data_IF_047451243729
#
_entry.id   IF_047451243729
#
_cell.length_a   1.000
_cell.length_b   1.000
_cell.length_c   1.000
_cell.angle_alpha   90.00
_cell.angle_beta   90.00
_cell.angle_gamma   90.00
#
_symmetry.space_group_name_H-M   'P 1'
#
loop_
_entity.id
_entity.type
_entity.pdbx_description
1 polymer ?
#
# COMPACT_ATOMS: atom_id res chain seq x y z
N UNK A 1 -22.26 -2.99 5.61
CA UNK A 1 -20.87 -4.32 5.02
C UNK A 1 -20.01 -3.12 4.57
N UNK A 2 -19.91 -1.72 3.95
CA UNK A 2 -18.45 -0.77 3.77
C UNK A 2 -18.38 -0.65 5.28
N UNK A 3 -19.03 -0.67 5.96
CA UNK A 3 -18.13 -0.04 7.24
C UNK A 3 -17.72 -0.88 8.04
N UNK A 4 -18.05 -2.51 7.92
CA UNK A 4 -17.69 -3.27 8.30
C UNK A 4 -15.97 -3.72 7.69
N UNK A 5 -16.12 -3.39 6.91
CA UNK A 5 -14.88 -3.71 5.88
C UNK A 5 -13.81 -2.54 6.32
N UNK A 6 -14.30 -1.29 6.38
CA UNK A 6 -13.58 -0.32 6.44
C UNK A 6 -12.66 -0.85 8.13
N UNK A 7 -13.76 -1.14 9.01
CA UNK A 7 -13.36 -0.98 10.30
C UNK A 7 -12.09 -2.55 10.58
N UNK A 8 -12.32 -3.38 9.33
CA UNK A 8 -11.44 -4.82 9.54
C UNK A 8 -10.30 -3.98 8.60
N UNK A 9 -10.44 -3.13 7.57
CA UNK A 9 -9.29 -2.74 7.09
C UNK A 9 -8.26 -1.76 7.82
N UNK A 10 -8.82 -1.11 8.69
CA UNK A 10 -8.52 -0.09 9.65
C UNK A 10 -7.08 -1.23 10.74
N UNK A 11 -8.12 -1.93 11.05
CA UNK A 11 -7.06 -2.93 12.27
C UNK A 11 -6.26 -3.34 11.45
N UNK A 12 -6.46 -3.91 10.29
CA UNK A 12 -5.33 -4.92 9.67
C UNK A 12 -3.88 -3.72 9.61
N UNK A 13 -4.45 -2.68 9.04
CA UNK A 13 -3.26 -1.56 8.61
C UNK A 13 -2.84 -1.59 9.96
N UNK A 14 -3.21 -0.98 11.29
CA UNK A 14 -2.57 -0.53 12.48
C UNK A 14 -1.52 -2.13 12.60
N UNK A 15 -1.86 -3.30 12.50
CA UNK A 15 -0.94 -4.54 12.42
C UNK A 15 0.31 -4.66 11.94
N UNK A 16 0.30 -3.82 10.54
CA UNK A 16 1.47 -3.88 9.72
C UNK A 16 2.56 -3.52 10.60
N UNK A 17 3.73 -4.18 10.23
CA UNK A 17 4.94 -3.37 10.71
C UNK A 17 5.99 -3.60 9.36
N UNK A 18 6.62 -2.64 9.84
CA UNK A 18 7.67 -2.93 8.59
C UNK A 18 8.56 -4.03 8.27
N UNK A 19 8.47 -5.18 9.22
CA UNK A 19 8.95 -6.71 8.82
C UNK A 19 8.00 -7.23 7.77
N UNK A 20 6.89 -6.87 7.97
CA UNK A 20 6.07 -7.77 7.50
C UNK A 20 6.25 -6.95 5.54
N UNK A 21 6.08 -5.70 5.61
CA UNK A 21 6.53 -4.76 4.44
C UNK A 21 7.33 -5.60 3.81
N UNK A 22 8.69 -5.58 4.42
CA UNK A 22 9.92 -6.41 3.68
C UNK A 22 9.72 -7.88 3.56
N UNK A 23 8.81 -8.85 4.38
CA UNK A 23 8.51 -9.83 3.93
C UNK A 23 7.78 -10.21 2.81
N UNK A 24 6.93 -8.89 2.11
CA UNK A 24 6.14 -9.09 1.61
C UNK A 24 6.73 -8.93 0.14
N UNK A 25 7.26 -7.73 0.13
CA UNK A 25 8.40 -7.37 -0.96
C UNK A 25 9.25 -8.84 -1.29
N UNK A 26 9.67 -9.05 -0.55
CA UNK A 26 11.01 -10.32 -1.07
C UNK A 26 10.22 -11.76 -1.66
N UNK A 27 8.48 -11.79 -1.22
CA UNK A 27 7.78 -12.72 -2.13
C UNK A 27 7.67 -12.28 -3.19
N UNK A 28 7.54 -10.99 -3.75
CA UNK A 28 7.33 -10.40 -5.04
C UNK A 28 8.60 -9.95 -5.56
N UNK A 29 9.65 -10.82 -5.57
CA UNK A 29 11.07 -10.81 -5.70
C UNK A 29 11.65 -9.31 -5.48
N UNK A 30 11.14 -8.38 -4.78
CA UNK A 30 11.74 -6.90 -4.84
C UNK A 30 12.82 -6.86 -3.23
N UNK A 31 13.74 -6.36 -3.13
CA UNK A 31 14.35 -6.24 -1.23
C UNK A 31 14.37 -4.83 -1.65
N UNK A 32 13.80 -4.34 -0.78
CA UNK A 32 13.74 -2.63 -0.30
C UNK A 32 14.66 -2.16 0.22
N UNK A 33 15.26 -0.89 0.34
CA UNK A 33 15.89 0.02 0.68
C UNK A 33 15.20 -0.06 2.85
N UNK A 34 16.06 0.17 3.63
CA UNK A 34 15.61 0.86 4.92
C UNK A 34 14.75 2.42 4.42
N UNK A 35 15.01 3.00 4.04
CA UNK A 35 14.88 4.22 3.49
C UNK A 35 13.25 3.78 2.47
N UNK A 36 12.99 2.72 2.00
CA UNK A 36 11.80 2.68 0.77
C UNK A 36 10.91 2.36 2.15
N UNK A 37 10.94 1.00 2.57
CA UNK A 37 10.48 0.72 3.91
C UNK A 37 9.73 1.71 4.63
N UNK A 38 10.62 2.19 5.08
CA UNK A 38 9.84 3.94 5.71
C UNK A 38 8.86 4.23 5.32
N UNK A 39 9.33 4.90 4.10
CA UNK A 39 8.40 5.60 3.30
C UNK A 39 7.17 4.72 2.76
N UNK A 40 7.12 3.06 3.04
CA UNK A 40 5.83 2.62 2.60
C UNK A 40 5.03 2.89 3.84
N UNK A 41 5.88 2.42 4.66
CA UNK A 41 5.17 2.24 6.07
C UNK A 41 4.61 3.33 6.40
N UNK A 42 4.72 4.68 6.04
CA UNK A 42 4.27 5.86 6.43
C UNK A 42 3.36 6.63 5.47
N UNK A 43 3.41 5.53 4.28
CA UNK A 43 1.94 6.01 3.48
C UNK A 43 0.61 5.10 3.63
N UNK A 44 1.36 3.35 4.15
CA UNK A 44 0.07 2.55 4.33
C UNK A 44 -0.85 3.57 5.75
N UNK A 45 0.15 3.68 6.27
CA UNK A 45 -0.19 4.57 8.33
C UNK A 45 -1.45 5.34 8.15
N UNK A 46 -0.93 6.66 7.37
CA UNK A 46 -1.30 7.44 6.98
C UNK A 46 -2.08 7.85 5.93
N UNK A 47 -2.61 7.17 4.93
CA UNK A 47 -2.82 7.26 3.58
C UNK A 47 -4.12 6.17 3.51
N UNK A 48 -3.97 5.02 4.25
CA UNK A 48 -5.07 4.27 3.33
C UNK A 48 -6.04 4.07 2.86
N UNK A 49 -6.66 5.48 3.55
CA UNK A 49 -8.34 5.66 3.24
C UNK A 49 -8.46 6.44 2.12
N UNK A 50 -7.30 7.20 1.79
CA UNK A 50 -7.05 7.54 0.04
C UNK A 50 -6.71 6.39 -0.61
N UNK A 51 -6.40 5.70 -0.60
CA UNK A 51 -5.91 4.84 -1.76
C UNK A 51 -6.84 3.57 -2.06
N UNK A 52 -7.82 3.39 -1.03
CA UNK A 52 -9.21 2.60 -1.10
C UNK A 52 -10.43 3.24 -1.37
N UNK A 53 -10.48 4.60 -0.78
CA UNK A 53 -11.85 5.43 -1.01
C UNK A 53 -11.53 6.71 -2.23
N UNK A 54 -10.30 7.40 -2.02
CA UNK A 54 -10.15 8.35 -2.50
C UNK A 54 -9.51 7.82 -4.06
N UNK A 55 -8.98 9.32 -4.38
CA UNK A 55 -8.00 9.23 -5.75
C UNK A 55 -6.43 9.22 -5.12
N UNK A 56 -5.83 8.49 -5.20
CA UNK A 56 -4.14 8.56 -4.36
C UNK A 56 -3.22 8.67 -5.30
N UNK A 57 -3.66 9.21 -6.49
CA UNK A 57 -2.63 9.57 -8.19
C UNK A 57 -1.46 10.51 -7.41
N UNK A 58 -1.81 11.97 -6.41
CA UNK A 58 -1.42 12.71 -6.05
C UNK A 58 -0.05 12.22 -4.84
N UNK A 59 -0.23 10.67 -4.20
CA UNK A 59 0.74 10.33 -3.48
C UNK A 59 1.28 9.28 -3.98
N UNK A 60 0.89 8.37 -5.05
CA UNK A 60 1.55 7.37 -6.12
C UNK A 60 2.88 8.36 -6.93
N UNK A 61 2.32 9.56 -7.38
CA UNK A 61 3.47 10.33 -8.31
C UNK A 61 4.43 10.87 -6.70
N UNK A 62 4.20 11.03 -5.79
CA UNK A 62 5.31 11.50 -4.78
C UNK A 62 5.94 10.27 -4.68
N UNK A 63 5.36 9.14 -4.01
CA UNK A 63 5.63 7.79 -4.58
C UNK A 63 7.04 7.27 -5.26
N UNK A 64 6.22 7.63 -6.45
CA UNK A 64 7.39 7.63 -7.93
C UNK A 64 8.67 8.37 -7.66
N UNK A 65 8.42 9.66 -7.09
CA UNK A 65 10.04 9.86 -6.76
C UNK A 65 11.00 9.97 -5.70
N UNK A 66 10.43 8.79 -4.95
CA UNK A 66 11.25 8.20 -3.63
C UNK A 66 11.69 7.20 -4.11
N UNK A 67 11.00 6.13 -4.39
CA UNK A 67 11.71 4.86 -4.54
C UNK A 67 12.14 4.30 -5.86
N UNK A 68 12.52 3.15 -5.83
CA UNK A 68 13.56 2.58 -7.64
C UNK A 68 12.04 2.64 -8.29
N UNK A 69 12.36 3.04 -9.82
CA UNK A 69 11.42 2.55 -10.34
C UNK A 69 10.46 0.52 -10.47
N UNK A 70 11.82 -0.13 -10.12
CA UNK A 70 11.01 -1.46 -9.61
C UNK A 70 10.32 -1.76 -8.71
N UNK A 71 10.30 -1.26 -7.69
CA UNK A 71 9.44 -0.53 -6.61
C UNK A 71 8.20 -0.15 -7.05
N UNK A 72 8.34 0.84 -7.63
CA UNK A 72 7.15 1.78 -7.60
C UNK A 72 6.02 0.78 -8.81
N UNK A 73 6.64 0.48 -9.79
CA UNK A 73 5.85 -0.47 -10.48
C UNK A 73 4.86 -1.33 -9.86
N UNK A 74 5.70 -2.31 -8.49
CA UNK A 74 4.91 -3.26 -8.60
C UNK A 74 4.02 -2.86 -6.81
N UNK A 75 4.49 -1.61 -6.67
CA UNK A 75 3.40 -1.21 -5.84
C UNK A 75 1.84 -0.74 -6.56
N UNK A 76 2.26 -0.16 -7.95
CA UNK A 76 1.12 0.28 -8.38
C UNK A 76 0.42 -0.74 -9.24
N UNK A 77 1.04 -1.77 -9.24
CA UNK A 77 0.43 -3.12 -9.91
C UNK A 77 -0.70 -3.43 -8.60
N UNK A 78 0.15 -3.84 -7.42
CA UNK A 78 -0.42 -4.08 -6.26
C UNK A 78 -1.79 -3.18 -6.16
N UNK A 79 -1.83 -2.26 -5.44
CA UNK A 79 -2.29 -1.39 -5.61
C UNK A 79 -3.89 -1.42 -6.47
N UNK A 80 -3.77 -1.41 -8.41
CA UNK A 80 -4.71 -1.66 -8.77
C UNK A 80 -5.48 -3.42 -8.54
N UNK A 81 -4.87 -4.20 -7.94
CA UNK A 81 -4.79 -5.08 -8.00
C UNK A 81 -6.15 -5.36 -6.92
N UNK A 82 -6.01 -4.43 -5.80
CA UNK A 82 -6.41 -4.71 -4.17
C UNK A 82 -7.52 -3.55 -4.63
N UNK A 83 -7.48 -2.24 -5.56
CA UNK A 83 -8.74 -1.17 -5.37
C UNK A 83 -9.88 -2.10 -6.53
N UNK A 84 -9.28 -3.30 -7.24
CA UNK A 84 -10.14 -4.61 -8.20
C UNK A 84 -10.95 -5.23 -7.36
N UNK A 85 -10.39 -6.03 -6.29
CA UNK A 85 -11.02 -6.40 -4.82
C UNK A 85 -12.00 -6.31 -4.44
N UNK A 86 -11.93 -4.93 -3.65
CA UNK A 86 -12.47 -3.87 -3.12
C UNK A 86 -13.80 -3.51 -3.85
N UNK A 87 -13.46 -3.19 -5.21
CA UNK A 87 -14.85 -2.84 -5.98
C UNK A 87 -15.92 -4.04 -6.09
N UNK A 88 -15.25 -5.43 -5.91
CA UNK A 88 -15.92 -6.56 -6.38
C UNK A 88 -16.69 -6.83 -4.98
N UNK A 89 -16.43 -6.23 -4.33
CA UNK A 89 -17.44 -6.48 -2.67
C UNK A 89 -18.03 -5.42 -2.21
N UNK A 90 -18.45 -4.43 -3.53
CA UNK A 90 -19.38 -3.63 -3.47
C UNK A 90 -20.88 -3.95 -4.04
#
# INVERSE_FOLDING_TARGET
MINLNLFLISEYVKRITKDDIKRFALKEGITLTEFEVNIINEYIKNYYKTFIFGNPKGYLDELKKQVKPLTYNKIETLYKEFRDKIDNYR
#
